data_IF_920836389807
#
_entry.id   IF_920836389807
#
_cell.length_a   1.000
_cell.length_b   1.000
_cell.length_c   1.000
_cell.angle_alpha   90.00
_cell.angle_beta   90.00
_cell.angle_gamma   90.00
#
_symmetry.space_group_name_H-M   'P 1'
#
loop_
_entity.id
_entity.type
_entity.pdbx_description
1 polymer ?
#
# COMPACT_ATOMS: atom_id res chain seq x y z
N UNK A 1 50.29 -42.91 55.54
CA UNK A 1 49.46 -44.23 55.05
C UNK A 1 48.37 -44.01 55.03
N UNK A 2 46.98 -44.02 53.91
CA UNK A 2 46.85 -43.49 52.86
C UNK A 2 45.44 -43.36 53.35
N UNK A 3 44.82 -42.39 51.63
CA UNK A 3 45.10 -40.60 51.02
C UNK A 3 44.23 -40.00 51.46
N UNK A 4 44.75 -39.13 50.41
CA UNK A 4 43.50 -37.77 49.83
C UNK A 4 43.09 -37.89 48.75
N UNK A 5 41.71 -38.39 48.45
CA UNK A 5 40.47 -38.11 47.36
C UNK A 5 40.74 -36.79 47.05
N UNK A 6 40.63 -36.17 46.79
CA UNK A 6 40.12 -34.89 45.50
C UNK A 6 39.31 -34.76 44.56
N UNK A 7 38.11 -34.86 44.72
CA UNK A 7 37.58 -34.70 43.44
C UNK A 7 36.94 -33.41 42.63
N UNK A 8 37.29 -33.53 41.48
CA UNK A 8 37.50 -32.26 40.41
C UNK A 8 36.28 -32.54 39.88
N UNK A 9 35.51 -31.31 39.79
CA UNK A 9 34.20 -30.90 39.58
C UNK A 9 34.36 -30.94 38.01
N UNK A 10 34.38 -31.25 36.25
CA UNK A 10 34.06 -30.66 35.42
C UNK A 10 32.70 -30.18 34.96
N UNK A 11 32.64 -28.73 35.30
CA UNK A 11 31.53 -28.41 34.46
C UNK A 11 31.48 -28.25 32.78
N UNK A 12 30.85 -28.53 31.90
CA UNK A 12 31.16 -28.36 30.78
C UNK A 12 29.85 -27.33 30.42
N UNK A 13 30.64 -26.39 30.15
CA UNK A 13 29.84 -24.95 29.38
C UNK A 13 29.46 -25.26 28.08
N UNK A 14 28.50 -25.82 27.99
CA UNK A 14 27.83 -25.77 26.09
C UNK A 14 27.33 -24.33 25.66
N UNK A 15 28.64 -23.56 25.29
CA UNK A 15 28.14 -22.69 24.45
C UNK A 15 27.54 -22.80 23.00
N UNK A 16 26.10 -22.93 23.23
CA UNK A 16 24.91 -22.68 22.28
C UNK A 16 25.60 -21.61 21.40
N UNK A 17 26.36 -21.68 20.44
CA UNK A 17 26.31 -20.49 19.38
C UNK A 17 25.38 -20.63 17.74
N UNK A 18 24.17 -19.90 18.53
CA UNK A 18 23.40 -19.43 17.69
C UNK A 18 24.02 -18.70 16.13
N UNK A 19 23.80 -20.05 15.52
CA UNK A 19 24.15 -19.46 14.18
C UNK A 19 23.26 -18.31 12.85
N UNK A 20 23.31 -17.28 13.55
CA UNK A 20 22.79 -16.41 12.46
C UNK A 20 22.69 -16.02 11.04
N UNK A 21 21.90 -17.27 10.31
CA UNK A 21 22.48 -17.60 9.06
C UNK A 21 22.01 -16.07 8.25
N UNK A 22 22.58 -15.31 7.86
CA UNK A 22 22.22 -14.38 7.43
C UNK A 22 21.50 -14.26 6.36
N UNK A 23 20.58 -14.03 6.19
CA UNK A 23 19.67 -13.64 4.87
C UNK A 23 19.80 -13.21 3.43
N UNK A 24 20.28 -13.85 2.49
CA UNK A 24 20.79 -13.32 1.33
C UNK A 24 19.65 -11.95 0.85
N UNK A 25 20.35 -11.10 0.77
CA UNK A 25 19.52 -9.99 0.27
C UNK A 25 19.50 -9.71 -1.30
N UNK A 26 17.88 -9.64 -1.80
CA UNK A 26 17.90 -9.80 -2.74
C UNK A 26 17.26 -8.24 -3.35
N UNK A 27 17.24 -7.55 -2.79
CA UNK A 27 17.39 -5.16 -2.79
C UNK A 27 17.28 -4.98 -1.34
N UNK A 28 18.23 -3.99 -1.89
CA UNK A 28 18.37 -2.98 -0.75
C UNK A 28 18.26 -1.88 -1.10
N UNK A 29 17.28 -0.32 -0.95
CA UNK A 29 16.85 0.52 -0.89
C UNK A 29 16.83 1.46 -0.18
N UNK A 30 18.18 2.65 -0.17
CA UNK A 30 18.04 3.03 1.42
C UNK A 30 17.97 4.69 0.37
N UNK A 31 17.30 4.81 -0.82
CA UNK A 31 16.78 5.98 -1.72
C UNK A 31 17.66 6.92 -1.55
N UNK A 32 18.85 6.83 -2.07
CA UNK A 32 19.94 7.58 -2.43
C UNK A 32 19.73 7.80 -4.09
N UNK A 33 18.81 6.74 -4.62
CA UNK A 33 18.60 7.19 -6.09
C UNK A 33 17.44 6.63 -6.76
N UNK A 34 16.93 7.29 -7.80
CA UNK A 34 15.80 6.31 -8.28
C UNK A 34 16.18 5.59 -9.13
N UNK A 35 17.18 5.00 -9.29
CA UNK A 35 17.77 4.00 -10.48
C UNK A 35 16.90 2.34 -10.17
N UNK A 36 16.08 2.17 -8.44
CA UNK A 36 15.53 1.16 -8.96
C UNK A 36 14.12 0.98 -8.94
N UNK A 37 13.42 2.25 -9.08
CA UNK A 37 12.22 2.28 -9.19
C UNK A 37 11.99 3.89 -10.47
N UNK A 38 10.69 3.42 -10.65
CA UNK A 38 9.17 3.82 -11.90
C UNK A 38 8.59 4.74 -11.37
N UNK A 39 8.34 6.18 -11.60
CA UNK A 39 7.29 7.17 -11.70
C UNK A 39 6.28 6.18 -12.53
N UNK A 40 4.99 5.89 -11.99
CA UNK A 40 3.96 5.69 -12.81
C UNK A 40 3.41 7.26 -12.80
N UNK A 41 3.05 7.88 -14.06
CA UNK A 41 2.23 9.25 -14.29
C UNK A 41 1.39 9.01 -15.44
N UNK A 42 0.36 8.98 -14.83
CA UNK A 42 -1.35 9.37 -15.25
C UNK A 42 -2.21 10.28 -14.77
N UNK A 43 -3.18 10.49 -15.30
CA UNK A 43 -4.80 10.90 -14.70
C UNK A 43 -5.38 9.32 -14.37
N UNK A 44 -5.56 8.34 -14.61
CA UNK A 44 -6.44 7.34 -14.60
C UNK A 44 -5.71 6.98 -12.58
N UNK A 45 -6.81 6.95 -12.32
CA UNK A 45 -7.32 6.49 -10.61
C UNK A 45 -6.55 5.49 -9.41
N UNK A 46 -6.23 4.64 -10.73
CA UNK A 46 -5.86 3.27 -10.18
C UNK A 46 -7.09 2.32 -9.89
N UNK A 47 -7.96 2.92 -10.09
CA UNK A 47 -9.36 2.23 -9.45
C UNK A 47 -10.18 2.98 -8.46
N UNK A 48 -10.81 2.88 -7.42
CA UNK A 48 -11.85 2.95 -6.53
C UNK A 48 -11.82 4.37 -6.15
N UNK A 49 -12.27 4.48 -7.74
CA UNK A 49 -12.70 5.96 -8.09
C UNK A 49 -12.28 7.67 -6.78
N UNK A 50 -10.36 7.30 -6.78
CA UNK A 50 -9.75 7.99 -5.95
C UNK A 50 -9.14 9.41 -6.95
N UNK A 51 -8.87 10.41 -6.22
CA UNK A 51 -9.13 12.08 -6.60
C UNK A 51 -7.71 12.17 -7.18
N UNK A 52 -6.72 11.80 -6.91
CA UNK A 52 -5.27 12.11 -7.30
C UNK A 52 -5.37 11.88 -9.26
N UNK A 53 -4.31 12.36 -9.31
CA UNK A 53 -3.45 11.99 -10.46
C UNK A 53 -1.50 11.78 -10.23
N UNK A 54 -1.41 10.79 -11.04
CA UNK A 54 0.19 10.50 -10.64
C UNK A 54 1.16 11.18 -11.33
N UNK A 55 1.92 11.57 -10.77
CA UNK A 55 3.05 12.34 -11.73
C UNK A 55 4.73 12.10 -11.15
N UNK A 56 5.31 12.58 -12.27
CA UNK A 56 7.08 12.73 -11.51
C UNK A 56 7.26 13.88 -11.17
N UNK A 57 6.51 14.43 -10.61
CA UNK A 57 7.25 15.75 -10.02
C UNK A 57 7.75 15.60 -8.82
N UNK A 58 8.54 16.77 -8.32
CA UNK A 58 9.45 16.74 -7.37
C UNK A 58 9.17 17.29 -6.63
N UNK A 59 7.32 18.18 -6.28
CA UNK A 59 6.87 18.34 -5.46
C UNK A 59 5.86 17.21 -4.68
N UNK A 60 6.17 16.11 -5.65
CA UNK A 60 5.00 15.14 -5.38
C UNK A 60 5.95 13.65 -5.02
N UNK A 61 7.30 13.70 -5.35
CA UNK A 61 8.08 12.41 -4.46
C UNK A 61 9.38 13.43 -4.57
N UNK A 62 10.41 13.25 -3.72
CA UNK A 62 11.84 13.63 -3.64
C UNK A 62 12.18 12.52 -2.55
N UNK A 63 13.96 12.67 -2.71
CA UNK A 63 14.36 12.21 -1.54
C UNK A 63 14.57 13.34 -0.69
N UNK A 64 15.29 13.13 0.54
CA UNK A 64 15.57 13.85 1.89
C UNK A 64 16.06 13.22 3.04
N UNK A 65 17.25 13.11 3.71
CA UNK A 65 17.72 12.33 4.56
C UNK A 65 17.61 11.33 4.59
N UNK A 66 17.99 10.59 3.09
CA UNK A 66 17.93 9.19 3.33
C UNK A 66 16.77 8.39 3.04
N UNK A 67 15.91 9.35 2.57
CA UNK A 67 14.61 8.71 2.97
C UNK A 67 13.00 9.07 1.44
N UNK A 68 12.51 8.45 0.85
CA UNK A 68 11.93 8.89 0.03
C UNK A 68 10.15 9.62 0.72
N UNK A 69 10.54 10.60 0.42
CA UNK A 69 8.72 10.97 0.26
C UNK A 69 8.05 10.97 -0.72
N UNK A 70 6.50 10.77 -0.15
CA UNK A 70 5.62 11.24 -1.55
C UNK A 70 4.14 11.93 -0.88
N UNK A 71 4.26 12.83 -1.76
CA UNK A 71 3.54 14.08 -0.95
C UNK A 71 2.62 14.20 -2.16
N UNK A 72 1.16 14.41 -1.39
CA UNK A 72 0.04 15.06 -2.24
C UNK A 72 0.28 16.44 -2.76
N UNK A 73 0.07 17.24 -3.15
CA UNK A 73 -0.31 18.66 -3.33
C UNK A 73 -1.50 19.03 -4.50
N UNK A 74 -2.02 20.02 -4.33
CA UNK A 74 -3.10 20.73 -4.84
C UNK A 74 -2.81 21.05 -6.66
N UNK A 75 -3.78 20.19 -7.62
CA UNK A 75 -3.75 20.53 -8.74
C UNK A 75 -3.91 22.20 -9.41
N UNK A 76 -4.27 22.90 -8.58
CA UNK A 76 -4.25 24.51 -8.66
C UNK A 76 -2.90 25.59 -8.82
N UNK A 77 -2.33 24.43 -7.18
CA UNK A 77 -0.84 24.96 -7.00
C UNK A 77 -0.20 25.84 -8.81
N UNK A 78 -0.42 24.05 -9.51
CA UNK A 78 0.18 24.06 -10.59
C UNK A 78 -0.75 24.56 -11.87
N UNK A 79 -1.70 25.01 -11.83
CA UNK A 79 -2.62 24.99 -12.79
C UNK A 79 -3.76 26.44 -12.67
N UNK A 80 -3.79 26.64 -11.42
CA UNK A 80 -4.67 27.80 -11.19
C UNK A 80 -6.16 26.92 -11.12
N UNK A 81 -7.24 27.56 -10.45
CA UNK A 81 -8.45 27.01 -9.65
C UNK A 81 -9.16 26.76 -11.37
N UNK A 82 -9.71 27.62 -12.48
CA UNK A 82 -10.26 27.39 -13.80
C UNK A 82 -9.65 25.87 -14.54
N UNK A 83 -8.36 25.99 -13.70
CA UNK A 83 -8.35 24.45 -14.90
C UNK A 83 -9.28 22.96 -14.28
N UNK A 84 -9.69 23.13 -12.54
CA UNK A 84 -10.33 21.89 -12.51
C UNK A 84 -11.62 21.99 -13.42
N UNK A 85 -12.09 22.75 -13.91
CA UNK A 85 -13.37 23.31 -14.77
C UNK A 85 -13.39 23.29 -16.12
N UNK A 86 -12.25 23.61 -16.79
CA UNK A 86 -12.11 23.76 -18.14
C UNK A 86 -10.48 23.27 -18.83
N UNK A 87 -9.75 22.57 -17.58
CA UNK A 87 -8.52 22.35 -17.78
C UNK A 87 -8.36 20.74 -18.80
N UNK A 88 -7.03 20.61 -19.24
CA UNK A 88 -6.94 19.64 -20.09
C UNK A 88 -5.69 18.76 -19.80
N UNK A 89 -5.35 17.48 -19.07
CA UNK A 89 -4.20 17.29 -18.59
C UNK A 89 -3.48 16.71 -20.09
N UNK A 90 -2.50 16.42 -20.47
CA UNK A 90 -1.27 15.83 -21.29
C UNK A 90 -0.80 15.40 -21.11
N UNK A 91 -0.21 14.33 -20.15
CA UNK A 91 0.51 13.72 -19.70
C UNK A 91 1.65 13.04 -20.79
N UNK A 92 0.88 12.78 -22.02
CA UNK A 92 1.86 12.34 -22.93
C UNK A 92 3.41 13.21 -22.59
N UNK A 93 3.29 14.52 -22.66
CA UNK A 93 4.31 15.70 -22.59
C UNK A 93 5.27 15.13 -21.23
N UNK A 94 4.69 15.07 -20.24
CA UNK A 94 5.14 14.29 -18.97
C UNK A 94 5.87 12.97 -18.66
N UNK A 95 5.45 12.24 -19.72
CA UNK A 95 5.74 10.60 -19.85
C UNK A 95 5.07 9.64 -19.54
N UNK A 96 3.82 10.26 -19.35
CA UNK A 96 2.71 9.05 -19.10
C UNK A 96 2.71 7.58 -19.94
N UNK A 97 3.20 6.88 -18.89
CA UNK A 97 3.25 5.43 -19.10
C UNK A 97 2.00 4.37 -18.76
N UNK A 98 0.93 4.96 -18.23
CA UNK A 98 -0.56 4.22 -17.75
C UNK A 98 -1.48 4.50 -18.43
N UNK A 99 -1.99 4.29 -19.45
CA UNK A 99 -2.74 5.30 -21.06
C UNK A 99 -4.23 4.20 -20.48
N UNK A 100 -4.72 3.65 -19.18
CA UNK A 100 -5.97 2.92 -18.75
C UNK A 100 -7.11 3.78 -18.98
N UNK A 101 -8.08 3.43 -19.78
CA UNK A 101 -9.38 5.01 -19.09
C UNK A 101 -8.67 5.84 -19.96
N UNK A 102 -8.14 6.00 -20.82
CA UNK A 102 -7.23 7.23 -21.28
C UNK A 102 -6.23 8.23 -20.64
N UNK A 103 -6.00 7.76 -19.53
CA UNK A 103 -5.11 8.30 -18.53
C UNK A 103 -4.05 9.33 -18.57
N UNK A 104 -3.68 8.94 -20.38
CA UNK A 104 -2.60 10.04 -20.55
C UNK A 104 -3.16 11.30 -20.66
N UNK A 105 -4.57 11.56 -21.23
CA UNK A 105 -5.18 13.00 -21.72
C UNK A 105 -6.48 12.98 -21.16
N UNK A 106 -6.75 13.53 -20.22
CA UNK A 106 -7.99 13.77 -19.40
C UNK A 106 -8.24 15.19 -19.61
N UNK A 107 -9.68 15.49 -19.78
CA UNK A 107 -10.41 17.03 -19.72
C UNK A 107 -10.98 16.89 -18.65
N UNK A 108 -11.39 18.15 -18.30
CA UNK A 108 -12.07 18.36 -16.98
C UNK A 108 -13.41 18.34 -18.04
N UNK A 109 -14.63 17.29 -17.19
CA UNK A 109 -16.09 17.68 -17.98
C UNK A 109 -17.14 17.71 -16.75
N UNK A 110 -18.06 17.04 -16.43
CA UNK A 110 -19.28 17.14 -15.71
C UNK A 110 -18.74 17.30 -14.19
N UNK A 111 -17.88 16.46 -13.96
CA UNK A 111 -17.49 16.76 -12.60
C UNK A 111 -16.22 17.75 -12.24
N UNK A 112 -15.13 17.57 -12.43
CA UNK A 112 -13.32 18.30 -11.98
C UNK A 112 -12.86 17.42 -12.67
N UNK A 113 -11.70 18.10 -13.43
CA UNK A 113 -10.25 17.21 -13.60
C UNK A 113 -9.55 16.81 -12.25
N UNK A 114 -9.11 16.06 -11.82
CA UNK A 114 -8.07 15.24 -10.26
C UNK A 114 -7.82 16.57 -9.41
N UNK A 115 -8.35 16.93 -9.03
CA UNK A 115 -8.32 18.34 -7.90
C UNK A 115 -6.68 18.15 -6.96
N UNK A 116 -6.46 17.03 -7.06
CA UNK A 116 -4.91 16.82 -5.91
C UNK A 116 -3.96 15.83 -7.21
N UNK A 117 -2.45 16.79 -7.12
CA UNK A 117 -1.54 15.86 -7.73
C UNK A 117 -0.32 14.73 -6.45
N UNK A 118 -0.24 13.60 -6.84
CA UNK A 118 0.46 12.70 -5.83
C UNK A 118 1.40 12.20 -7.03
N UNK A 119 2.25 10.86 -6.23
CA UNK A 119 2.94 10.13 -6.88
C UNK A 119 3.05 8.76 -6.37
N UNK A 120 2.78 7.70 -7.26
CA UNK A 120 3.13 6.61 -7.35
C UNK A 120 4.40 6.03 -7.90
N UNK A 121 5.69 5.17 -6.96
CA UNK A 121 6.47 4.14 -7.79
C UNK A 121 5.92 2.72 -7.35
N UNK A 122 7.14 2.54 -8.83
CA UNK A 122 7.03 1.20 -9.27
C UNK A 122 8.40 0.48 -9.09
N UNK A 123 8.69 -1.29 -8.95
CA UNK A 123 9.24 -1.72 -9.23
C UNK A 123 9.89 -2.41 -10.39
N UNK A 124 8.42 -2.15 -10.97
CA UNK A 124 7.87 -3.63 -12.23
C UNK A 124 9.50 -3.90 -13.39
N UNK A 125 10.25 -2.91 -13.95
CA UNK A 125 11.05 -3.41 -15.00
C UNK A 125 12.67 -3.07 -14.31
N UNK A 126 12.73 -2.82 -12.66
CA UNK A 126 13.56 -2.89 -11.86
C UNK A 126 14.08 -4.06 -10.85
N UNK A 127 12.97 -4.59 -10.76
CA UNK A 127 13.64 -5.78 -9.15
C UNK A 127 11.55 -6.13 -9.10
N UNK A 128 11.66 -7.39 -9.41
CA UNK A 128 10.65 -8.52 -9.24
C UNK A 128 11.37 -9.52 -8.47
N UNK A 129 10.10 -10.04 -7.78
CA UNK A 129 10.41 -11.57 -6.84
C UNK A 129 9.05 -12.40 -6.53
N UNK A 130 9.65 -13.65 -6.39
CA UNK A 130 8.56 -14.83 -5.74
C UNK A 130 9.11 -15.20 -4.21
N UNK A 131 8.38 -15.26 -3.52
CA UNK A 131 8.90 -15.81 -2.21
C UNK A 131 10.67 -15.49 -1.73
N UNK A 132 9.66 -14.85 -0.11
CA UNK A 132 11.06 -14.41 0.43
C UNK A 132 10.40 -13.26 1.65
N UNK A 133 11.12 -12.57 2.42
CA UNK A 133 11.09 -11.85 3.09
C UNK A 133 10.92 -10.32 2.43
N UNK A 134 9.69 -9.19 2.87
CA UNK A 134 9.92 -7.84 2.20
C UNK A 134 9.70 -7.42 3.52
N UNK A 135 10.49 -6.37 3.69
CA UNK A 135 10.38 -5.34 5.09
C UNK A 135 10.65 -3.65 4.47
N UNK A 136 9.50 -3.21 5.15
CA UNK A 136 9.76 -1.78 4.78
C UNK A 136 9.41 -0.67 5.99
N UNK A 137 10.60 -0.02 6.03
CA UNK A 137 10.21 1.31 7.14
C UNK A 137 10.14 2.44 6.78
N UNK A 138 8.45 2.49 7.26
CA UNK A 138 7.77 3.70 6.89
C UNK A 138 6.90 4.33 8.19
N UNK A 139 7.13 5.76 7.44
CA UNK A 139 6.00 6.84 8.16
C UNK A 139 4.96 6.91 7.65
N UNK A 140 3.85 6.41 8.00
CA UNK A 140 2.20 6.89 7.44
C UNK A 140 2.17 8.48 7.38
N UNK A 141 1.09 9.10 6.31
CA UNK A 141 1.07 11.01 6.14
C UNK A 141 -0.14 10.62 7.13
N UNK A 142 -0.73 12.04 7.73
CA UNK A 142 -1.18 12.48 8.37
C UNK A 142 -1.76 13.18 7.97
N UNK A 143 -3.65 13.02 7.46
CA UNK A 143 -4.39 14.29 6.87
C UNK A 143 -5.62 13.34 6.63
N UNK A 144 -6.79 14.51 6.61
CA UNK A 144 -8.01 14.07 5.88
C UNK A 144 -7.97 13.65 4.63
N UNK A 145 -8.66 12.53 4.12
CA UNK A 145 -8.72 12.00 3.18
C UNK A 145 -7.65 11.11 2.18
N UNK A 146 -6.50 11.49 3.28
CA UNK A 146 -5.30 10.76 2.69
C UNK A 146 -5.17 8.80 2.31
N UNK A 147 -4.40 8.52 1.78
CA UNK A 147 -4.88 6.79 1.56
C UNK A 147 -3.41 6.49 1.27
N UNK A 148 -2.46 6.22 2.03
CA UNK A 148 -0.46 5.64 1.65
C UNK A 148 -1.12 4.28 1.63
N UNK A 149 -0.37 3.87 0.80
CA UNK A 149 -0.50 2.22 0.44
C UNK A 149 1.33 1.78 -0.17
N UNK A 150 1.23 0.85 0.41
CA UNK A 150 2.62 -0.23 0.29
C UNK A 150 2.21 -1.92 0.17
N UNK A 151 2.41 -1.99 -1.56
CA UNK A 151 1.50 -3.23 -1.98
C UNK A 151 2.66 -4.00 -2.69
N UNK A 152 2.20 -5.39 -3.14
CA UNK A 152 2.77 -5.73 -4.27
C UNK A 152 1.79 -6.27 -5.18
N UNK A 153 2.04 -5.99 -6.52
CA UNK A 153 1.45 -6.33 -7.97
C UNK A 153 2.08 -7.25 -9.23
N UNK A 154 1.39 -8.02 -9.30
CA UNK A 154 2.02 -8.81 -10.27
C UNK A 154 2.42 -8.35 -11.55
N UNK A 155 3.56 -8.85 -12.04
CA UNK A 155 4.79 -8.41 -12.66
C UNK A 155 4.24 -8.88 -14.28
N UNK A 156 3.62 -9.71 -14.48
CA UNK A 156 2.73 -10.34 -15.24
C UNK A 156 1.50 -10.89 -14.72
N UNK A 157 0.42 -10.86 -15.82
CA UNK A 157 -0.74 -11.12 -15.48
C UNK A 157 -0.97 -12.79 -15.90
N UNK A 158 0.06 -13.56 -15.29
CA UNK A 158 -0.53 -14.86 -16.08
C UNK A 158 -1.49 -15.50 -15.98
N UNK A 159 -2.13 -15.47 -14.58
CA UNK A 159 -3.40 -16.17 -14.88
C UNK A 159 -4.73 -15.13 -15.31
N UNK A 160 -4.31 -14.11 -15.68
CA UNK A 160 -5.18 -12.74 -16.66
C UNK A 160 -5.11 -11.78 -15.43
N UNK A 161 -6.15 -10.81 -16.23
CA UNK A 161 -6.36 -9.54 -15.37
C UNK A 161 -6.53 -9.29 -13.78
N UNK A 162 -6.80 -8.18 -12.98
CA UNK A 162 -7.05 -8.56 -11.36
C UNK A 162 -8.15 -8.74 -11.52
N UNK A 163 -9.22 -9.83 -10.60
CA UNK A 163 -7.87 -9.95 -9.79
C UNK A 163 -7.38 -11.18 -9.25
N UNK A 164 -7.84 -11.34 -11.24
CA UNK A 164 -6.88 -13.00 -11.23
C UNK A 164 -5.23 -13.19 -11.19
N UNK A 165 -4.68 -12.51 -11.19
CA UNK A 165 -3.43 -12.48 -11.07
C UNK A 165 -2.79 -12.25 -9.38
N UNK A 166 -3.75 -12.14 -8.93
CA UNK A 166 -4.10 -11.28 -7.25
C UNK A 166 -3.36 -9.97 -7.29
N UNK A 167 -3.35 -9.54 -5.98
CA UNK A 167 -2.81 -8.02 -5.21
C UNK A 167 -2.37 -8.55 -3.78
N UNK A 168 -1.56 -8.20 -3.13
CA UNK A 168 -1.11 -8.09 -1.97
C UNK A 168 -0.90 -6.66 -1.44
N UNK A 169 -1.47 -6.43 -0.34
CA UNK A 169 -0.95 -5.10 0.61
C UNK A 169 -0.52 -5.27 1.86
N UNK A 170 0.61 -5.21 1.52
CA UNK A 170 1.75 -5.04 2.68
C UNK A 170 1.23 -4.27 3.86
N UNK A 171 0.68 -2.64 3.71
CA UNK A 171 0.16 -1.72 4.27
C UNK A 171 -1.04 -0.84 3.69
N UNK A 172 -2.34 -0.57 4.24
CA UNK A 172 -3.00 0.41 3.71
C UNK A 172 -3.25 1.28 4.95
N UNK A 173 -3.55 2.29 5.07
CA UNK A 173 -3.91 3.39 6.52
C UNK A 173 -4.56 4.46 6.05
N UNK A 174 -5.99 5.33 6.33
CA UNK A 174 -6.60 6.12 6.65
C UNK A 174 -6.03 7.57 7.17
N UNK A 175 -5.22 8.40 6.06
CA UNK A 175 -4.35 9.57 6.88
C UNK A 175 -5.42 10.37 8.27
N UNK A 176 -6.44 10.30 7.97
CA UNK A 176 -7.57 10.91 9.55
C UNK A 176 -7.13 10.71 11.00
N UNK A 177 -7.49 11.96 11.65
CA UNK A 177 -7.32 11.33 13.15
C UNK A 177 -8.32 10.89 13.77
N UNK A 178 -9.80 11.63 13.22
CA UNK A 178 -11.00 10.48 14.34
C UNK A 178 -11.77 10.26 12.82
N UNK A 179 -11.57 8.86 12.09
CA UNK A 179 -12.31 8.63 11.17
C UNK A 179 -12.50 6.94 11.61
N UNK A 180 -14.01 7.12 12.22
CA UNK A 180 -14.54 5.41 12.78
C UNK A 180 -15.69 5.32 11.70
N UNK A 181 -15.74 4.16 11.69
CA UNK A 181 -16.98 3.16 11.26
C UNK A 181 -17.25 2.29 11.92
N UNK A 182 -18.89 2.93 12.56
CA UNK A 182 -19.31 1.95 13.21
C UNK A 182 -19.08 2.12 14.67
N UNK A 183 -18.84 2.84 15.17
CA UNK A 183 -17.85 3.40 16.11
C UNK A 183 -17.17 3.07 16.75
N UNK A 184 -16.27 1.69 15.95
CA UNK A 184 -14.60 1.58 15.97
C UNK A 184 -13.58 2.54 15.11
N UNK A 185 -12.19 2.62 15.43
CA UNK A 185 -11.70 4.00 14.85
C UNK A 185 -10.88 3.05 13.30
N UNK A 186 -11.04 3.85 12.58
CA UNK A 186 -10.51 3.34 11.12
C UNK A 186 -9.39 4.31 10.57
N UNK A 187 -9.34 5.20 11.44
CA UNK A 187 -8.00 6.10 11.01
C UNK A 187 -6.58 6.06 10.68
N UNK A 188 -6.19 7.14 10.98
CA UNK A 188 -4.01 6.64 11.26
C UNK A 188 -3.85 5.82 12.24
N UNK A 189 -4.97 5.35 13.18
CA UNK A 189 -4.50 4.49 14.37
C UNK A 189 -4.65 2.75 14.30
N UNK A 190 -4.98 2.60 12.58
CA UNK A 190 -5.49 1.35 12.15
C UNK A 190 -4.91 1.01 10.62
N UNK A 191 -3.70 0.26 10.43
CA UNK A 191 -3.71 -0.35 9.81
C UNK A 191 -4.36 -1.61 8.92
N UNK A 192 -4.27 -1.82 7.41
CA UNK A 192 -4.91 -2.91 7.03
C UNK A 192 -3.69 -3.44 6.08
N UNK A 193 -3.56 -4.52 5.84
CA UNK A 193 -3.16 -5.68 5.41
C UNK A 193 -3.64 -6.78 4.44
N UNK A 194 -3.92 -7.02 3.42
CA UNK A 194 -4.94 -7.22 2.44
C UNK A 194 -4.50 -8.57 1.10
N UNK A 195 -5.05 -9.35 1.25
CA UNK A 195 -4.69 -10.25 -0.13
C UNK A 195 -6.09 -10.19 -0.57
N UNK A 196 -5.59 -9.97 -2.19
CA UNK A 196 -6.95 -10.09 -3.15
C UNK A 196 -6.61 -11.17 -4.21
N UNK A 197 -8.04 -11.42 -4.66
CA UNK A 197 -7.53 -12.89 -5.49
C UNK A 197 -9.29 -12.81 -6.05
N UNK A 198 -9.31 -13.65 -7.52
CA UNK A 198 -10.79 -13.90 -8.14
C UNK A 198 -10.86 -14.30 -9.53
N UNK A 199 -12.24 -14.02 -9.79
CA UNK A 199 -12.60 -14.15 -11.17
C UNK A 199 -13.05 -12.79 -12.49
N UNK A 200 -13.04 -11.96 -11.29
CA UNK A 200 -13.61 -10.53 -11.89
C UNK A 200 -13.62 -9.68 -11.44
N UNK A 201 -13.83 -8.34 -11.42
CA UNK A 201 -13.54 -7.37 -10.49
C UNK A 201 -14.95 -7.30 -9.88
N UNK A 202 -16.12 -7.62 -10.53
CA UNK A 202 -17.51 -7.86 -9.96
C UNK A 202 -17.24 -8.61 -8.10
N UNK A 203 -18.72 -7.54 -7.01
CA UNK A 203 -18.79 -8.21 -5.67
C UNK A 203 -18.85 -9.95 -5.62
N UNK A 204 -19.54 -10.69 -6.63
CA UNK A 204 -19.23 -11.81 -6.57
C UNK A 204 -18.45 -12.61 -6.84
N UNK A 205 -17.24 -12.35 -7.37
CA UNK A 205 -15.92 -12.87 -8.27
C UNK A 205 -14.82 -12.36 -7.69
N UNK A 206 -14.36 -10.98 -7.12
CA UNK A 206 -13.35 -10.70 -6.00
C UNK A 206 -13.56 -11.41 -4.66
N UNK A 207 -12.32 -11.84 -3.85
CA UNK A 207 -12.32 -12.08 -2.72
C UNK A 207 -11.09 -11.47 -1.98
N UNK A 208 -11.75 -10.39 -1.13
CA UNK A 208 -10.28 -9.89 -0.17
C UNK A 208 -10.27 -10.32 0.73
N UNK A 209 -9.20 -10.75 1.76
CA UNK A 209 -8.91 -11.39 2.94
C UNK A 209 -8.17 -10.42 3.67
N UNK A 210 -8.81 -9.13 4.47
CA UNK A 210 -7.92 -8.28 4.81
C UNK A 210 -7.94 -8.28 6.71
N UNK A 211 -6.57 -8.22 7.09
CA UNK A 211 -6.53 -8.39 8.43
C UNK A 211 -6.02 -7.04 8.88
N UNK A 212 -6.68 -6.66 9.93
CA UNK A 212 -6.31 -5.31 10.66
C UNK A 212 -5.84 -5.11 12.14
N UNK A 213 -4.80 -4.28 12.20
CA UNK A 213 -3.88 -4.04 13.14
C UNK A 213 -4.09 -2.33 14.02
N UNK A 214 -4.40 -2.76 15.01
CA UNK A 214 -4.76 -0.77 15.97
C UNK A 214 -2.78 -0.57 16.21
N UNK A 215 -2.28 0.62 16.18
CA UNK A 215 -1.03 0.97 16.94
C UNK A 215 -1.14 0.78 18.07
N UNK A 216 -0.31 0.49 19.08
CA UNK A 216 0.13 0.18 20.45
C UNK A 216 0.43 1.09 21.28
N UNK A 217 -0.49 1.47 22.30
CA UNK A 217 -0.65 3.06 22.90
C UNK A 217 -1.35 4.11 22.55
N UNK A 218 -0.92 5.11 22.37
CA UNK A 218 -1.87 6.77 22.35
C UNK A 218 -1.18 7.19 21.28
N UNK A 219 -1.18 6.22 20.13
CA UNK A 219 -0.29 6.60 18.84
C UNK A 219 -0.70 6.37 17.65
N UNK A 220 -0.64 6.81 16.41
CA UNK A 220 -1.17 6.34 15.02
C UNK A 220 0.48 5.65 14.42
N UNK A 221 0.02 5.27 13.14
CA UNK A 221 0.90 4.87 12.26
C UNK A 221 1.29 6.16 11.78
N UNK A 222 1.04 7.39 11.76
CA UNK A 222 1.93 8.76 11.50
C UNK A 222 2.94 8.91 12.37
N UNK A 223 2.46 8.89 13.54
CA UNK A 223 3.62 9.55 14.53
C UNK A 223 5.23 8.94 14.44
N UNK A 224 5.42 8.19 14.47
CA UNK A 224 6.66 7.48 14.05
C UNK A 224 6.71 7.06 12.94
N UNK A 225 7.97 6.46 12.38
CA UNK A 225 8.35 4.96 11.43
C UNK A 225 7.88 3.42 12.63
N UNK A 226 7.43 2.98 11.51
CA UNK A 226 7.10 1.68 11.59
C UNK A 226 7.90 0.44 10.85
N UNK A 227 8.26 -1.00 11.41
CA UNK A 227 8.29 -1.64 10.43
C UNK A 227 7.71 -2.53 9.64
N UNK A 228 6.73 -2.83 8.60
CA UNK A 228 6.27 -3.62 8.10
C UNK A 228 6.94 -4.33 7.47
N UNK A 229 6.55 -5.82 7.25
CA UNK A 229 7.13 -6.64 7.04
C UNK A 229 6.52 -7.89 6.40
N UNK A 230 6.48 -8.54 5.75
CA UNK A 230 5.26 -9.59 4.67
C UNK A 230 6.21 -11.00 5.27
N UNK A 231 6.18 -12.04 4.94
CA UNK A 231 6.93 -13.33 4.63
C UNK A 231 6.21 -14.11 3.88
N UNK A 232 6.43 -14.31 3.07
CA UNK A 232 5.78 -14.96 1.92
C UNK A 232 6.45 -16.05 1.09
N UNK A 233 5.55 -17.56 1.34
CA UNK A 233 6.46 -18.18 1.48
C UNK A 233 5.57 -19.61 0.43
N UNK A 234 6.12 -20.66 0.01
CA UNK A 234 5.78 -21.41 -0.97
C UNK A 234 4.48 -22.51 -0.10
N UNK A 235 4.32 -22.44 1.18
CA UNK A 235 3.37 -22.66 1.77
C UNK A 235 2.05 -21.50 2.73
N UNK A 236 2.56 -20.45 1.92
CA UNK A 236 2.10 -19.56 3.25
C UNK A 236 2.65 -18.10 3.47
N UNK A 237 1.63 -17.15 4.08
CA UNK A 237 1.69 -15.74 3.61
C UNK A 237 1.66 -15.03 5.20
N UNK A 238 2.56 -14.38 5.65
CA UNK A 238 2.43 -13.87 6.85
C UNK A 238 2.94 -11.63 7.19
N UNK A 239 1.96 -11.64 7.56
CA UNK A 239 2.06 -9.71 7.70
C UNK A 239 2.31 -9.01 9.35
N UNK A 240 3.35 -8.67 9.26
CA UNK A 240 3.88 -7.34 10.33
C UNK A 240 4.01 -6.47 10.48
N UNK A 241 3.91 -6.16 11.90
CA UNK A 241 3.64 -4.66 11.97
C UNK A 241 4.77 -4.60 13.41
N UNK A 242 5.73 -4.39 13.85
CA UNK A 242 7.12 -4.00 14.38
C UNK A 242 7.17 -5.13 15.29
N UNK A 243 7.55 -6.51 14.61
CA UNK A 243 7.04 -7.85 14.92
C UNK A 243 6.38 -8.23 15.84
N UNK A 244 5.40 -7.62 15.50
CA UNK A 244 3.71 -8.15 15.85
C UNK A 244 2.69 -8.52 14.98
N UNK A 245 2.40 -10.10 14.77
CA UNK A 245 2.03 -10.30 13.78
C UNK A 245 0.01 -9.50 13.73
N UNK A 246 0.11 -9.28 12.11
CA UNK A 246 -0.81 -8.72 12.22
C UNK A 246 -1.81 -9.66 11.06
N UNK A 247 -1.27 -10.55 10.41
CA UNK A 247 -2.28 -11.79 9.36
C UNK A 247 -1.13 -12.78 9.27
N UNK A 248 -2.14 -13.79 8.60
CA UNK A 248 -1.26 -15.26 8.53
C UNK A 248 -2.24 -16.14 7.88
N UNK A 249 -1.85 -16.90 6.86
CA UNK A 249 -2.50 -17.60 6.13
C UNK A 249 -1.72 -18.79 5.49
N UNK A 250 -1.92 -20.15 5.77
CA UNK A 250 -1.42 -21.17 5.34
C UNK A 250 -2.82 -21.74 4.42
N UNK A 251 -2.98 -21.81 3.17
CA UNK A 251 -3.93 -22.35 2.23
C UNK A 251 -4.34 -23.30 2.87
N UNK A 252 -5.32 -23.55 2.75
CA UNK A 252 -6.09 -24.98 2.44
C UNK A 252 -5.45 -26.55 1.42
N UNK A 253 -5.86 -28.05 1.43
CA UNK A 253 -6.09 -28.16 0.50
C UNK A 253 -6.94 -27.50 -0.65
N UNK A 254 -6.71 -27.29 -1.59
CA UNK A 254 -7.36 -27.03 -3.15
C UNK A 254 -6.69 -25.03 -3.30
N UNK A 255 -5.80 -25.05 -2.56
CA UNK A 255 -5.69 -23.59 -2.42
C UNK A 255 -6.39 -22.02 -2.44
N UNK A 256 -5.94 -21.12 -2.93
CA UNK A 256 -6.80 -20.00 -2.58
C UNK A 256 -8.02 -20.64 -3.83
N UNK A 257 -8.34 -21.14 -4.59
CA UNK A 257 -9.58 -21.77 -5.04
C UNK A 257 -10.51 -22.22 -4.24
N UNK A 258 -10.09 -23.47 -3.17
CA UNK A 258 -10.74 -23.54 -2.29
C UNK A 258 -11.05 -22.59 -1.10
N UNK A 259 -10.35 -21.19 -1.16
CA UNK A 259 -11.23 -20.49 -0.07
C UNK A 259 -12.02 -19.63 -0.64
N UNK A 260 -12.13 -19.39 -1.98
CA UNK A 260 -13.23 -18.45 -2.84
C UNK A 260 -14.25 -18.96 -2.79
N UNK A 261 -15.02 -20.24 -2.09
CA UNK A 261 -16.20 -20.48 -2.32
C UNK A 261 -16.42 -20.55 -3.88
N UNK A 262 -15.78 -20.93 -5.08
CA UNK A 262 -16.65 -20.35 -6.26
C UNK A 262 -17.19 -22.41 -6.38
N UNK A 263 -18.01 -21.99 -7.42
CA UNK A 263 -18.71 -23.22 -7.59
C UNK A 263 -17.88 -24.24 -8.86
N UNK A 264 -18.33 -25.33 -9.13
CA UNK A 264 -17.61 -26.40 -10.05
C UNK A 264 -18.02 -26.04 -11.59
N UNK A 265 -19.21 -25.11 -11.90
CA UNK A 265 -18.99 -24.64 -13.05
C UNK A 265 -18.05 -23.20 -13.77
N UNK A 266 -17.26 -22.68 -12.40
CA UNK A 266 -16.15 -21.97 -12.90
C UNK A 266 -15.19 -22.49 -12.96
N UNK A 267 -14.30 -21.87 -14.51
CA UNK A 267 -13.19 -22.66 -15.16
C UNK A 267 -12.36 -21.97 -13.87
N UNK A 268 -11.39 -22.73 -13.47
CA UNK A 268 -10.20 -22.36 -12.15
C UNK A 268 -9.24 -22.37 -12.55
N UNK A 269 -8.51 -20.51 -13.04
CA UNK A 269 -7.38 -19.96 -13.20
C UNK A 269 -6.31 -20.97 -13.03
N UNK A 270 -6.15 -20.97 -11.55
CA UNK A 270 -5.00 -21.54 -10.83
C UNK A 270 -4.80 -23.01 -10.82
N UNK A 271 -5.94 -23.48 -11.63
CA UNK A 271 -5.79 -24.99 -11.42
C UNK A 271 -4.38 -25.42 -12.11
N UNK A 272 -3.45 -24.77 -13.02
CA UNK A 272 -2.46 -25.20 -13.04
C UNK A 272 -0.65 -24.53 -12.52
N UNK A 273 -1.42 -23.86 -11.54
CA UNK A 273 -0.83 -23.13 -10.47
C UNK A 273 -0.10 -24.20 -9.27
N UNK A 274 1.00 -23.63 -8.23
CA UNK A 274 1.01 -24.19 -6.86
C UNK A 274 -0.52 -24.11 -5.70
N UNK A 275 -0.19 -24.55 -4.34
CA UNK A 275 -1.08 -23.91 -3.44
C UNK A 275 -1.54 -22.56 -3.22
N UNK A 276 -0.33 -21.92 -3.61
CA UNK A 276 -0.43 -20.35 -3.38
C UNK A 276 -1.10 -19.66 -4.56
N UNK A 277 -1.30 -20.22 -5.98
CA UNK A 277 -1.96 -19.31 -7.12
C UNK A 277 -2.77 -18.55 -6.60
N UNK A 278 -3.18 -17.14 -6.79
CA UNK A 278 -2.05 -16.69 -7.71
C UNK A 278 -0.70 -16.11 -7.20
N UNK A 279 -0.65 -16.10 -6.22
CA UNK A 279 0.41 -15.64 -5.34
C UNK A 279 1.52 -16.12 -5.54
N UNK A 280 2.08 -17.11 -6.30
CA UNK A 280 2.87 -18.12 -7.02
C UNK A 280 3.94 -17.44 -8.39
N UNK A 281 3.36 -16.29 -8.64
CA UNK A 281 4.16 -15.39 -9.68
C UNK A 281 5.03 -14.58 -9.29
N UNK A 282 5.92 -14.06 -10.50
CA UNK A 282 7.04 -12.74 -9.76
C UNK A 282 5.98 -11.96 -9.60
N UNK A 283 6.00 -10.99 -8.13
CA UNK A 283 5.41 -9.87 -7.79
C UNK A 283 6.49 -8.45 -8.42
N UNK A 284 5.78 -7.36 -8.14
CA UNK A 284 6.81 -5.91 -8.04
C UNK A 284 6.31 -5.12 -6.74
N UNK A 285 6.85 -4.44 -6.46
CA UNK A 285 6.94 -3.54 -5.34
C UNK A 285 6.02 -2.68 -5.75
N UNK A 286 5.05 -1.34 -5.28
CA UNK A 286 4.39 -0.82 -5.80
C UNK A 286 3.94 0.47 -4.25
N UNK A 287 4.56 1.63 -4.13
CA UNK A 287 4.80 2.39 -2.88
C UNK A 287 3.52 3.58 -3.92
N UNK A 288 2.57 4.51 -2.85
CA UNK A 288 1.65 5.71 -3.47
C UNK A 288 1.03 6.09 -2.48
N UNK A 289 0.68 7.34 -2.78
CA UNK A 289 -0.66 8.07 -1.72
C UNK A 289 -1.54 8.38 -2.61
N UNK A 290 -3.10 7.63 -2.55
CA UNK A 290 -4.33 8.12 -3.00
C UNK A 290 -4.92 8.77 -2.24
N UNK A 291 -5.77 9.79 -2.79
CA UNK A 291 -6.60 10.63 -2.03
C UNK A 291 -8.14 10.74 -2.19
N UNK A 292 -8.99 10.70 -1.46
CA UNK A 292 -10.42 10.29 -1.31
C UNK A 292 -10.65 8.80 -1.89
N UNK A 293 -11.55 9.04 -2.87
CA UNK A 293 -12.31 7.04 -3.37
C UNK A 293 -13.31 6.06 -2.04
N UNK A 294 -13.37 5.23 -2.32
CA UNK A 294 -14.34 4.50 -2.13
C UNK A 294 -13.40 3.93 -0.63
N UNK A 295 -12.50 3.98 -0.67
CA UNK A 295 -11.70 3.69 0.52
C UNK A 295 -12.54 4.03 2.14
N UNK A 296 -12.80 5.30 1.98
CA UNK A 296 -13.78 5.98 2.79
C UNK A 296 -14.99 5.85 2.68
N UNK A 297 -16.15 4.97 3.69
CA UNK A 297 -17.14 4.53 3.22
C UNK A 297 -18.08 5.82 4.12
N UNK A 298 -19.35 5.19 2.66
CA UNK A 298 -20.36 6.40 3.03
C UNK A 298 -21.18 6.39 4.74
N UNK A 299 -20.76 5.53 5.67
CA UNK A 299 -21.68 4.77 6.53
C UNK A 299 -20.18 5.16 7.63
N UNK A 300 -19.06 6.17 7.49
CA UNK A 300 -18.37 6.60 8.42
C UNK A 300 -18.31 7.55 8.60
N UNK A 301 -18.29 8.04 9.97
CA UNK A 301 -17.86 9.37 10.35
C UNK A 301 -16.18 9.68 10.73
N UNK A 302 -16.01 10.99 10.05
CA UNK A 302 -15.03 12.00 10.74
C UNK A 302 -15.24 13.22 11.45
N UNK A 303 -14.50 13.24 12.08
CA UNK A 303 -14.41 14.64 13.46
C UNK A 303 -12.90 15.51 13.29
N UNK A 304 -13.03 16.95 13.30
CA UNK A 304 -14.50 17.45 13.12
C UNK A 304 -15.46 17.63 11.99
N UNK A 305 -14.53 17.41 10.59
CA UNK A 305 -14.81 17.51 9.42
C UNK A 305 -15.63 16.38 8.42
N UNK A 306 -16.90 16.15 8.62
CA UNK A 306 -17.36 14.89 7.93
C UNK A 306 -17.30 14.75 6.29
N UNK A 307 -17.39 13.61 6.24
CA UNK A 307 -16.87 13.31 4.66
C UNK A 307 -17.71 13.91 3.61
N UNK A 308 -17.27 15.11 2.87
CA UNK A 308 -17.16 15.79 1.84
C UNK A 308 -18.45 15.49 0.87
N UNK A 309 -17.80 13.84 0.36
CA UNK A 309 -18.84 13.03 -0.88
C UNK A 309 -19.31 11.84 -0.51
N UNK A 310 -20.12 11.36 -1.30
CA UNK A 310 -20.64 9.98 -1.46
C UNK A 310 -19.88 9.38 -2.44
N UNK A 311 -20.18 8.00 -2.14
CA UNK A 311 -19.60 6.77 -3.09
C UNK A 311 -20.72 6.40 -4.30
N UNK A 312 -21.53 6.55 -3.78
CA UNK A 312 -22.72 6.34 -4.32
C UNK A 312 -23.41 7.22 -5.03
N UNK A 313 -22.10 8.55 -5.31
CA UNK A 313 -23.12 9.74 -6.20
C UNK A 313 -22.56 9.68 -7.56
N UNK A 314 -23.13 9.65 -8.05
CA UNK A 314 -22.98 9.50 -10.18
C UNK A 314 -22.32 10.35 -10.73
N UNK A 315 -22.08 11.70 -10.31
CA UNK A 315 -21.97 12.85 -10.88
C UNK A 315 -20.91 13.87 -10.32
N UNK A 316 -20.56 13.89 -9.28
CA UNK A 316 -19.96 14.92 -8.82
C UNK A 316 -18.74 14.67 -7.68
N UNK A 317 -18.05 13.86 -7.40
CA UNK A 317 -17.98 13.22 -5.94
C UNK A 317 -16.46 13.91 -5.95
N UNK A 318 -15.53 14.31 -6.66
CA UNK A 318 -14.40 15.33 -6.54
C UNK A 318 -14.82 16.48 -6.75
N UNK A 319 -15.55 17.21 -6.71
CA UNK A 319 -16.02 18.66 -7.04
C UNK A 319 -16.86 19.37 -5.63
N UNK A 320 -17.68 17.40 -4.39
CA UNK A 320 -17.73 17.33 -3.40
C UNK A 320 -17.04 18.05 -2.63
N UNK A 321 -15.80 16.96 -2.76
CA UNK A 321 -14.61 17.43 -2.15
C UNK A 321 -13.85 18.09 -2.54
N UNK A 322 -13.16 18.84 -3.47
CA UNK A 322 -13.15 20.35 -3.65
C UNK A 322 -13.57 21.63 -3.12
N UNK A 323 -14.89 21.62 -2.81
CA UNK A 323 -15.67 22.21 -2.29
C UNK A 323 -15.73 22.18 -0.63
N UNK A 324 -15.30 21.65 -0.27
CA UNK A 324 -14.78 21.53 1.18
C UNK A 324 -13.45 21.46 1.39
N UNK A 325 -12.44 22.27 0.53
CA UNK A 325 -10.73 22.34 0.80
C UNK A 325 -10.13 22.92 1.95
N UNK A 326 -11.18 23.82 2.34
CA UNK A 326 -10.59 24.79 3.28
C UNK A 326 -11.29 23.97 5.06
N UNK A 327 -12.06 22.85 5.09
CA UNK A 327 -12.48 22.42 6.19
C UNK A 327 -10.38 21.31 5.93
N UNK A 328 -10.32 20.78 5.02
CA UNK A 328 -9.69 19.12 5.03
C UNK A 328 -8.59 19.84 4.94
N UNK A 329 -8.08 20.71 4.43
CA UNK A 329 -6.29 20.56 3.49
C UNK A 329 -5.39 21.32 4.69
N UNK A 330 -6.03 22.21 5.58
CA UNK A 330 -5.45 22.44 6.61
C UNK A 330 -4.51 21.44 7.40
N UNK A 331 -5.40 20.10 7.71
CA UNK A 331 -5.32 18.53 8.25
C UNK A 331 -3.79 18.64 7.46
N UNK A 332 -3.64 18.50 6.55
CA UNK A 332 -1.99 18.35 5.40
C UNK A 332 -0.78 18.64 6.29
N UNK A 333 -1.30 19.46 7.21
CA UNK A 333 0.33 19.87 8.12
C UNK A 333 -0.24 20.93 9.05
N UNK A 334 -0.84 19.86 10.45
CA UNK A 334 -1.09 20.64 11.11
C UNK A 334 0.36 20.61 12.59
N UNK A 335 1.07 19.60 12.28
CA UNK A 335 1.94 19.42 13.46
C UNK A 335 3.32 19.87 13.03
N UNK A 336 3.37 19.30 11.24
CA UNK A 336 4.88 19.36 9.95
C UNK A 336 4.05 19.98 9.00
N UNK A 337 5.04 20.67 8.17
CA UNK A 337 4.86 20.88 6.71
C UNK A 337 4.45 19.59 5.85
N UNK A 338 5.21 18.80 6.62
CA UNK A 338 5.10 16.61 6.28
C UNK A 338 4.45 16.04 6.62
N UNK A 339 3.33 16.63 7.17
CA UNK A 339 2.55 15.42 8.07
C UNK A 339 1.78 14.43 6.59
N UNK A 340 1.52 15.17 5.22
CA UNK A 340 0.52 14.76 4.75
C UNK A 340 1.58 13.83 3.58
N UNK A 341 2.90 13.74 3.74
CA UNK A 341 3.75 12.74 3.04
C UNK A 341 4.21 11.28 3.64
N UNK A 342 3.84 10.40 2.79
CA UNK A 342 4.42 8.76 3.26
C UNK A 342 5.99 9.20 3.34
N UNK A 343 6.69 9.20 4.15
CA UNK A 343 7.80 8.57 4.68
C UNK A 343 8.55 7.05 4.53
N UNK A 344 9.43 7.13 3.67
CA UNK A 344 9.61 5.67 3.52
C UNK A 344 11.36 5.55 3.81
N UNK A 345 12.19 4.94 4.79
CA UNK A 345 13.26 4.92 5.34
C UNK A 345 14.35 3.77 4.53
N UNK A 346 13.79 2.79 4.28
CA UNK A 346 14.35 1.98 3.53
C UNK A 346 13.22 0.64 3.09
N UNK A 347 13.79 -0.13 1.88
CA UNK A 347 12.51 -0.98 1.53
C UNK A 347 13.73 -2.59 1.16
N UNK A 348 13.85 -3.35 1.98
CA UNK A 348 14.49 -4.46 1.80
C UNK A 348 13.72 -6.02 1.53
N UNK A 349 14.45 -6.76 0.56
CA UNK A 349 13.40 -8.10 0.22
C UNK A 349 14.69 -8.83 0.70
N UNK A 350 15.14 -10.00 1.05
CA UNK A 350 15.22 -10.83 1.85
C UNK A 350 15.20 -12.33 0.97
N UNK A 351 15.83 -12.85 0.73
CA UNK A 351 15.29 -15.01 -0.07
C UNK A 351 14.96 -15.66 1.09
N UNK A 352 13.90 -16.03 0.69
CA UNK A 352 13.89 -17.35 1.70
C UNK A 352 14.52 -18.57 2.22
#
# INVERSE_FOLDING_TARGET
MALRLAAQLVVVIAMVQSTVTERRILLNEEFDSMERWEHVVTSYRMGENQFQYYTRRPENSFFRDGKLFIKPTLTTDRFGENFLHNGKFNLKKEGCNLAVGGGCVLKADHDIANPIQSAALVTKTKFTFTYGTLEVRAKMPRGDWLWPEISLMPANNVYGDWPKSGYIGLVSVRGNDNFTCRGQSMGNDVMESTLEWGLSEDLNHTRSMTWMSKAQGNVSFSSDFRTYRLEWNPDGLHSFVDDQIVGSIQPPEGGFWGLSGFNNTNQNPWANGTIMAPFDQEFFIAINVAVGGELFQDNCDNYPYPKPWNNSSPDTPMSSFWNKKDEWYPTWSQSSADDSALQVDYVRVYAH
#
